data_IF_314033465709
#
_entry.id   IF_314033465709
#
_cell.length_a   1.000
_cell.length_b   1.000
_cell.length_c   1.000
_cell.angle_alpha   90.00
_cell.angle_beta   90.00
_cell.angle_gamma   90.00
#
_symmetry.space_group_name_H-M   'P 1'
#
loop_
_entity.id
_entity.type
_entity.pdbx_description
1 polymer ?
#
# COMPACT_ATOMS: atom_id res chain seq x y z
N UNK A 1 -11.01 2.37 12.47
CA UNK A 1 -10.16 2.59 11.32
C UNK A 1 -9.40 1.23 11.04
N UNK A 2 -9.39 0.49 9.85
CA UNK A 2 -8.47 -0.46 9.24
C UNK A 2 -6.98 -0.13 9.60
N UNK A 3 -6.41 -1.04 10.57
CA UNK A 3 -4.82 -1.08 9.88
C UNK A 3 -5.14 -2.56 10.00
N UNK A 4 -4.79 -2.49 8.10
CA UNK A 4 -4.24 -3.95 8.26
C UNK A 4 -2.91 -4.09 8.36
N UNK A 5 -2.24 -4.47 9.61
CA UNK A 5 -1.26 -4.73 10.11
C UNK A 5 -0.69 -6.24 9.02
N UNK A 6 0.06 -6.25 7.59
CA UNK A 6 0.69 -7.62 7.49
C UNK A 6 2.05 -7.62 8.04
N UNK A 7 1.85 -9.16 8.57
CA UNK A 7 3.05 -9.47 9.12
C UNK A 7 3.66 -10.36 8.52
N UNK A 8 4.91 -10.43 8.21
CA UNK A 8 5.51 -11.34 7.42
C UNK A 8 5.25 -11.00 6.06
N UNK A 9 6.07 -10.25 5.75
CA UNK A 9 7.37 -10.42 4.20
C UNK A 9 8.75 -11.00 4.90
N UNK A 10 9.37 -11.86 4.31
CA UNK A 10 10.77 -12.05 4.64
C UNK A 10 11.33 -10.83 4.07
N UNK A 11 11.75 -9.97 4.72
CA UNK A 11 12.72 -9.16 3.75
C UNK A 11 13.95 -9.93 3.22
N UNK A 12 13.83 -10.39 2.01
CA UNK A 12 14.69 -11.47 0.93
C UNK A 12 16.27 -11.10 1.36
N UNK A 13 16.96 -10.16 1.95
CA UNK A 13 18.05 -9.87 2.83
C UNK A 13 18.22 -10.00 4.06
N UNK A 14 17.45 -9.89 4.98
CA UNK A 14 17.75 -9.85 6.13
C UNK A 14 17.05 -11.13 6.77
N UNK A 15 16.12 -12.33 6.10
CA UNK A 15 15.24 -12.90 6.40
C UNK A 15 14.71 -12.24 7.87
N UNK A 16 14.31 -11.37 7.95
CA UNK A 16 13.37 -10.46 9.21
C UNK A 16 11.53 -10.49 8.63
N UNK A 17 10.76 -10.27 9.41
CA UNK A 17 9.50 -10.25 9.18
C UNK A 17 9.54 -8.90 8.90
N UNK A 18 8.48 -7.93 8.21
CA UNK A 18 8.27 -6.58 8.57
C UNK A 18 6.40 -6.44 8.50
N UNK A 19 6.13 -5.36 9.46
CA UNK A 19 4.76 -5.28 10.25
C UNK A 19 4.31 -4.17 9.13
N UNK A 20 3.55 -3.68 7.74
CA UNK A 20 3.18 -3.02 7.08
C UNK A 20 1.67 -2.65 7.32
N UNK A 21 1.70 -1.34 7.78
CA UNK A 21 0.39 -0.72 7.99
C UNK A 21 -0.30 -0.99 6.26
N UNK A 22 -1.45 -1.22 5.60
CA UNK A 22 -2.31 -0.87 4.60
C UNK A 22 -0.90 -1.87 3.40
N UNK A 23 -1.05 -2.65 3.07
CA UNK A 23 -0.25 -3.15 1.93
C UNK A 23 -1.23 -2.63 0.52
N UNK A 24 -0.73 -2.73 -0.66
CA UNK A 24 -1.52 -2.16 -1.69
C UNK A 24 -2.94 -3.22 -2.42
N UNK A 25 -2.66 -4.48 -1.36
CA UNK A 25 -4.12 -5.74 -1.41
C UNK A 25 -4.96 -4.57 -1.20
N UNK A 26 -5.15 -3.70 -0.15
CA UNK A 26 -6.04 -3.12 0.52
C UNK A 26 -6.68 -1.55 0.27
N UNK A 27 -5.37 -1.26 -0.90
CA UNK A 27 -6.16 -0.06 -1.64
C UNK A 27 -7.05 -0.01 -2.22
N UNK A 28 -7.85 -0.77 -3.46
CA UNK A 28 -9.11 -0.84 -4.14
C UNK A 28 -9.99 -0.81 -3.59
N UNK A 29 -9.93 -0.97 -1.88
CA UNK A 29 -11.52 -0.62 -1.44
C UNK A 29 -11.57 1.33 -1.38
N UNK A 30 -10.64 1.77 -0.86
CA UNK A 30 -10.33 3.40 -1.38
C UNK A 30 -11.22 3.97 -2.53
N UNK A 31 -10.99 3.36 -3.60
CA UNK A 31 -11.07 3.52 -4.96
C UNK A 31 -12.62 2.85 -4.75
N UNK A 32 -13.14 2.12 -4.46
CA UNK A 32 -14.46 1.51 -4.63
C UNK A 32 -15.18 2.60 -3.75
N UNK A 33 -15.09 2.96 -2.63
CA UNK A 33 -15.55 3.72 -1.61
C UNK A 33 -15.60 4.98 -2.19
N UNK A 34 -14.95 5.76 -2.75
CA UNK A 34 -14.84 7.02 -3.86
C UNK A 34 -16.14 6.78 -4.69
N UNK A 35 -15.51 5.55 -5.25
CA UNK A 35 -16.76 5.95 -6.84
C UNK A 35 -18.15 6.15 -6.04
N UNK A 36 -18.49 4.68 -5.18
CA UNK A 36 -19.30 4.71 -4.92
C UNK A 36 -20.53 6.60 -4.03
N UNK A 37 -19.38 7.39 -3.40
CA UNK A 37 -19.86 8.40 -3.28
C UNK A 37 -19.88 9.33 -4.48
N UNK A 38 -19.26 9.03 -5.77
CA UNK A 38 -19.29 9.87 -7.24
C UNK A 38 -18.25 10.67 -6.93
N UNK A 39 -16.91 10.69 -6.04
CA UNK A 39 -15.77 11.65 -6.36
C UNK A 39 -15.20 11.42 -7.78
N UNK A 40 -14.88 10.15 -8.19
CA UNK A 40 -14.22 9.34 -9.47
C UNK A 40 -15.16 8.70 -10.44
N UNK A 41 -14.69 9.32 -11.82
CA UNK A 41 -15.49 9.02 -12.74
C UNK A 41 -14.85 7.40 -12.90
N UNK A 42 -15.68 6.62 -13.70
CA UNK A 42 -15.53 5.54 -14.14
C UNK A 42 -14.36 5.09 -14.85
N UNK A 43 -14.30 5.88 -15.58
CA UNK A 43 -12.57 5.73 -16.63
C UNK A 43 -11.59 5.96 -15.65
N UNK A 44 -11.81 6.26 -14.58
CA UNK A 44 -10.01 6.26 -13.29
C UNK A 44 -10.45 5.29 -12.86
N UNK A 45 -11.37 4.33 -12.08
CA UNK A 45 -11.17 3.22 -11.39
C UNK A 45 -11.29 1.79 -12.53
N UNK A 46 -12.07 2.42 -13.68
CA UNK A 46 -10.93 1.34 -15.10
C UNK A 46 -9.83 1.00 -14.86
N UNK A 47 -8.98 2.50 -14.86
CA UNK A 47 -7.37 2.59 -15.14
C UNK A 47 -6.62 1.88 -14.21
N UNK A 48 -7.17 2.43 -12.81
CA UNK A 48 -6.81 1.84 -11.22
C UNK A 48 -7.08 0.40 -11.72
N UNK A 49 -7.67 -0.38 -11.98
CA UNK A 49 -7.74 -1.96 -12.13
C UNK A 49 -6.88 -2.22 -13.24
N UNK A 50 -6.20 -1.61 -14.25
CA UNK A 50 -5.86 -1.86 -15.02
C UNK A 50 -4.08 -1.92 -14.93
N UNK A 51 -3.73 -1.03 -13.89
CA UNK A 51 -2.52 -0.73 -13.14
C UNK A 51 -2.40 -2.23 -11.75
N UNK A 52 -3.32 -1.90 -11.37
CA UNK A 52 -3.74 -2.95 -10.29
C UNK A 52 -3.87 -4.76 -11.10
N UNK A 53 -4.05 -4.92 -12.31
CA UNK A 53 -4.16 -6.05 -13.02
C UNK A 53 -2.45 -6.38 -13.25
N UNK A 54 -2.19 -5.73 -13.69
CA UNK A 54 -0.39 -5.58 -13.90
C UNK A 54 0.55 -6.26 -12.89
N UNK A 55 0.35 -5.42 -11.87
CA UNK A 55 1.47 -4.88 -11.02
C UNK A 55 1.60 -5.67 -9.59
N UNK A 56 0.03 -6.08 -9.20
CA UNK A 56 -0.20 -7.63 -8.18
C UNK A 56 0.27 -8.66 -8.51
N UNK A 57 0.12 -9.37 -9.69
CA UNK A 57 0.63 -10.70 -10.25
C UNK A 57 2.29 -10.69 -10.01
N UNK A 58 3.00 -9.98 -10.14
CA UNK A 58 4.89 -9.98 -9.71
C UNK A 58 5.02 -10.35 -8.30
N UNK A 59 3.78 -9.85 -7.21
CA UNK A 59 3.92 -10.07 -5.32
C UNK A 59 3.50 -11.05 -5.12
N UNK A 60 3.89 -11.29 -4.45
CA UNK A 60 3.03 -12.69 -3.29
C UNK A 60 2.17 -12.20 -2.42
N UNK A 61 1.19 -12.35 -1.88
CA UNK A 61 0.18 -12.20 -0.84
C UNK A 61 0.99 -11.75 0.16
N UNK A 62 0.39 -11.39 1.21
CA UNK A 62 1.34 -11.68 2.64
C UNK A 62 1.43 -12.64 3.60
N UNK A 63 1.65 -12.87 4.86
CA UNK A 63 1.21 -14.52 5.58
C UNK A 63 0.09 -14.16 6.14
N UNK A 64 -0.05 -12.99 7.12
CA UNK A 64 -1.24 -12.78 7.75
C UNK A 64 -2.33 -11.25 7.45
N UNK A 65 -2.94 -11.42 7.58
CA UNK A 65 -4.43 -10.25 7.72
C UNK A 65 -4.70 -10.09 8.94
N UNK A 66 -3.83 -8.59 9.59
CA UNK A 66 -4.88 -8.72 10.46
C UNK A 66 -6.05 -7.23 10.55
N UNK A 67 -7.16 -7.91 10.70
CA UNK A 67 -8.71 -6.47 10.09
C UNK A 67 -8.86 -6.18 11.63
N UNK A 68 -9.17 -4.85 11.82
CA UNK A 68 -9.72 -4.66 12.88
C UNK A 68 -10.91 -3.79 12.36
N UNK A 69 -12.24 -4.53 13.37
CA UNK A 69 -13.67 -4.18 13.27
C UNK A 69 -13.47 -2.95 14.24
N UNK A 70 -14.01 -2.02 13.52
CA UNK A 70 -14.14 -0.59 14.74
C UNK A 70 -15.60 -0.11 13.90
N UNK A 71 -17.11 0.05 14.62
CA UNK A 71 -17.72 0.74 13.86
C UNK A 71 -17.74 1.90 13.55
N UNK A 72 -18.74 2.39 12.11
CA UNK A 72 -18.82 3.91 12.01
C UNK A 72 -19.23 4.65 12.69
N UNK A 73 -20.26 4.49 13.83
CA UNK A 73 -20.27 5.61 14.65
C UNK A 73 -19.57 6.12 15.87
N UNK A 74 -18.25 5.08 16.41
CA UNK A 74 -17.20 5.28 17.20
C UNK A 74 -16.47 5.61 16.35
N UNK A 75 -16.10 5.17 14.61
CA UNK A 75 -15.20 5.78 14.18
C UNK A 75 -15.35 7.27 14.09
N UNK A 76 -16.59 7.94 13.73
CA UNK A 76 -16.56 9.38 13.38
C UNK A 76 -16.33 9.80 15.30
N UNK A 77 -16.88 9.55 16.14
CA UNK A 77 -16.60 9.85 17.23
C UNK A 77 -14.76 10.24 17.80
N UNK A 78 -14.02 8.92 17.19
CA UNK A 78 -12.46 9.35 17.32
C UNK A 78 -12.13 10.12 16.72
N UNK A 79 -12.82 10.34 15.29
CA UNK A 79 -12.03 11.31 14.22
C UNK A 79 -12.91 12.47 14.46
N UNK A 80 -13.68 12.93 15.51
CA UNK A 80 -13.89 13.99 16.13
C UNK A 80 -13.00 14.50 17.71
N UNK A 81 -12.72 13.68 18.40
CA UNK A 81 -11.61 13.65 19.00
C UNK A 81 -10.30 14.12 18.67
N UNK A 82 -9.68 13.45 17.74
CA UNK A 82 -9.09 14.18 16.85
C UNK A 82 -8.66 15.56 16.79
N UNK A 83 -9.58 15.80 16.46
CA UNK A 83 -9.49 17.32 16.48
C UNK A 83 -8.79 17.87 14.52
N UNK A 84 -8.70 17.15 13.94
CA UNK A 84 -8.26 17.49 12.73
C UNK A 84 -9.55 18.17 11.68
N UNK A 85 -9.10 19.56 11.36
CA UNK A 85 -9.99 20.09 10.84
C UNK A 85 -10.18 19.85 9.56
N UNK A 86 -9.86 18.75 8.42
CA UNK A 86 -9.70 18.35 7.17
C UNK A 86 -9.90 17.36 7.15
N UNK A 87 -10.10 16.14 8.40
CA UNK A 87 -10.68 14.73 8.61
C UNK A 87 -11.80 14.77 8.96
N UNK A 88 -12.39 15.88 9.87
CA UNK A 88 -13.86 15.86 9.81
C UNK A 88 -14.59 15.98 9.16
N UNK A 89 -14.41 16.03 7.98
CA UNK A 89 -14.94 16.93 6.77
C UNK A 89 -15.62 15.50 5.99
N UNK A 90 -14.98 14.34 6.67
CA UNK A 90 -15.47 12.91 6.27
C UNK A 90 -16.90 12.69 6.19
N UNK A 91 -17.48 12.02 4.92
CA UNK A 91 -18.87 11.90 5.11
C UNK A 91 -19.03 10.24 5.95
N UNK A 92 -20.06 10.16 6.92
CA UNK A 92 -20.53 8.88 7.41
C UNK A 92 -20.83 8.04 6.50
N UNK A 93 -21.38 7.88 5.07
CA UNK A 93 -21.35 7.13 3.83
C UNK A 93 -20.33 6.31 3.75
N UNK A 94 -19.33 7.56 3.26
CA UNK A 94 -18.02 7.41 2.71
C UNK A 94 -17.22 6.04 3.60
N UNK A 95 -17.04 6.19 5.44
CA UNK A 95 -16.70 5.15 6.24
C UNK A 95 -17.47 3.73 6.06
N UNK A 96 -18.79 4.05 5.85
CA UNK A 96 -19.72 3.19 6.08
C UNK A 96 -19.13 2.41 4.58
N UNK A 97 -18.99 2.80 2.95
CA UNK A 97 -18.86 2.38 2.10
C UNK A 97 -17.20 1.42 2.01
N UNK A 98 -16.76 1.86 2.56
CA UNK A 98 -15.11 1.40 3.03
C UNK A 98 -15.47 0.29 3.47
N UNK A 99 -16.35 0.28 4.96
CA UNK A 99 -16.33 -1.03 5.86
C UNK A 99 -17.17 -2.10 4.68
N UNK A 100 -18.12 -1.63 3.93
CA UNK A 100 -18.95 -2.84 2.85
C UNK A 100 -18.14 -3.25 2.43
N UNK A 101 -16.56 -2.62 1.26
CA UNK A 101 -15.75 -2.73 0.87
C UNK A 101 -14.64 -4.28 1.16
N UNK A 102 -14.26 -3.70 2.49
CA UNK A 102 -13.60 -5.05 3.16
C UNK A 102 -14.42 -5.91 3.51
N UNK A 103 -15.56 -6.00 3.67
CA UNK A 103 -16.41 -7.03 4.42
C UNK A 103 -16.76 -7.96 3.36
N UNK A 104 -17.27 -7.28 1.77
CA UNK A 104 -17.40 -8.14 1.10
C UNK A 104 -16.72 -8.47 -0.55
N UNK A 105 -15.64 -7.75 -0.13
CA UNK A 105 -14.59 -8.37 -1.29
C UNK A 105 -12.98 -8.08 -1.21
N UNK A 106 -12.84 -7.66 0.21
CA UNK A 106 -11.44 -8.06 0.76
C UNK A 106 -11.16 -9.17 1.52
N UNK A 107 -12.20 -9.38 2.21
CA UNK A 107 -11.87 -10.33 3.22
C UNK A 107 -12.08 -11.92 3.14
N UNK A 108 -12.91 -11.73 2.00
CA UNK A 108 -13.30 -13.78 1.05
C UNK A 108 -11.80 -13.67 -0.20
N UNK A 109 -11.76 -12.49 -0.39
CA UNK A 109 -10.39 -12.73 -1.09
C UNK A 109 -8.92 -12.65 -0.44
N UNK A 110 -8.89 -12.44 0.81
CA UNK A 110 -7.52 -12.62 1.51
C UNK A 110 -7.39 -14.02 2.08
N UNK A 111 -8.80 -14.34 2.43
CA UNK A 111 -9.36 -15.70 3.64
C UNK A 111 -8.62 -17.00 2.37
N UNK A 112 -8.65 -16.84 0.92
CA UNK A 112 -8.16 -18.12 0.15
C UNK A 112 -6.56 -18.03 0.14
N UNK A 113 -6.21 -17.00 -0.25
CA UNK A 113 -4.58 -16.13 -0.21
C UNK A 113 -3.85 -16.33 0.84
N UNK A 114 -4.10 -16.20 1.87
CA UNK A 114 -3.36 -15.56 3.60
C UNK A 114 -4.70 -16.43 4.62
N UNK A 115 -3.75 -15.95 5.90
CA UNK A 115 -4.59 -16.41 7.29
C UNK A 115 -4.96 -14.69 7.43
N UNK A 116 -6.02 -14.98 7.83
CA UNK A 116 -6.95 -13.73 8.30
C UNK A 116 -7.44 -13.63 9.58
N UNK A 117 -6.68 -12.47 10.48
CA UNK A 117 -6.99 -12.60 11.91
C UNK A 117 -8.19 -11.18 11.87
N UNK A 118 -9.29 -11.53 12.76
CA UNK A 118 -10.41 -10.31 12.71
C UNK A 118 -10.61 -10.20 14.42
N UNK A 119 -10.19 -8.68 14.97
CA UNK A 119 -10.48 -8.13 15.99
C UNK A 119 -11.11 -7.27 15.94
N UNK A 120 -11.88 -7.23 17.63
CA UNK A 120 -12.86 -6.43 17.72
C UNK A 120 -11.87 -5.09 18.41
N UNK A 121 -12.56 -3.66 18.41
CA UNK A 121 -11.76 -2.48 18.66
C UNK A 121 -11.05 -2.64 20.28
N UNK A 122 -11.56 -3.23 20.86
CA UNK A 122 -11.57 -3.41 22.66
C UNK A 122 -10.10 -4.64 22.59
N UNK A 123 -9.92 -5.51 21.16
CA UNK A 123 -8.84 -6.97 21.79
C UNK A 123 -7.65 -6.35 21.08
N UNK A 124 -8.17 -5.29 19.78
CA UNK A 124 -6.96 -4.84 19.13
C UNK A 124 -5.60 -4.13 20.16
N UNK A 125 -6.69 -3.50 21.85
CA UNK A 125 -5.51 -2.84 22.18
C UNK A 125 -4.78 -3.82 23.18
N UNK A 126 -5.14 -5.09 23.28
CA UNK A 126 -4.60 -6.00 23.98
C UNK A 126 -3.15 -6.92 22.72
N UNK A 127 -2.05 -6.39 23.12
CA UNK A 127 -0.76 -6.59 22.10
C UNK A 127 -0.90 -8.19 22.42
N UNK A 128 -0.55 -8.29 23.85
CA UNK A 128 0.10 -9.90 23.97
C UNK A 128 -0.88 -11.14 23.23
N UNK A 129 -1.94 -10.26 23.44
CA UNK A 129 -3.15 -11.78 22.84
C UNK A 129 -2.67 -11.42 21.33
N UNK A 130 -2.92 -11.15 20.62
CA UNK A 130 -2.58 -10.97 19.06
C UNK A 130 -1.09 -11.29 18.88
N UNK A 131 -0.26 -11.26 19.49
CA UNK A 131 1.57 -11.75 19.11
C UNK A 131 0.79 -13.63 19.74
N UNK A 132 0.48 -14.30 20.66
CA UNK A 132 0.18 -15.00 20.88
C UNK A 132 -0.55 -15.97 20.11
N UNK A 133 -1.86 -15.11 19.12
CA UNK A 133 -2.64 -15.68 18.22
C UNK A 133 -1.34 -15.83 17.05
N UNK A 134 -0.76 -15.03 16.75
CA UNK A 134 0.65 -15.19 15.20
C UNK A 134 1.17 -16.32 15.43
N UNK A 135 1.64 -16.34 17.05
CA UNK A 135 2.65 -17.39 17.03
C UNK A 135 1.58 -18.66 16.75
N UNK A 136 0.97 -18.91 17.33
CA UNK A 136 0.03 -20.04 17.17
C UNK A 136 -0.83 -20.61 15.78
N UNK A 137 -0.53 -19.42 15.01
CA UNK A 137 -1.08 -19.70 13.54
C UNK A 137 -0.44 -20.54 12.43
N UNK A 138 -0.62 -21.32 11.85
CA UNK A 138 -0.34 -22.18 11.22
C UNK A 138 0.24 -22.23 9.74
N UNK A 139 0.91 -21.95 8.53
CA UNK A 139 0.69 -21.31 7.74
C UNK A 139 0.66 -22.27 5.98
N UNK A 140 -0.30 -22.71 6.41
CA UNK A 140 -0.63 -23.93 5.29
C UNK A 140 -1.12 -23.40 4.40
N UNK A 141 -1.62 -22.03 3.92
CA UNK A 141 -2.05 -21.81 2.82
C UNK A 141 -1.34 -20.50 2.31
N UNK A 142 -1.21 -20.40 0.88
CA UNK A 142 -0.73 -19.31 0.14
C UNK A 142 0.35 -20.05 -0.81
N UNK A 143 0.83 -19.19 -1.68
CA UNK A 143 1.78 -19.24 -2.53
C UNK A 143 2.97 -18.97 -1.90
N UNK A 144 3.25 -19.26 -0.84
CA UNK A 144 4.84 -19.07 -0.31
C UNK A 144 5.16 -20.10 0.16
N UNK A 145 4.97 -21.49 0.71
CA UNK A 145 5.21 -22.67 0.26
C UNK A 145 5.89 -23.64 -0.90
N UNK A 146 5.22 -22.91 -2.17
CA UNK A 146 5.87 -23.38 -3.27
C UNK A 146 6.99 -22.71 -4.20
N UNK A 147 7.84 -21.78 -3.39
CA UNK A 147 8.56 -21.26 -3.66
C UNK A 147 9.39 -21.39 -4.01
N UNK A 148 10.80 -21.48 -4.84
CA UNK A 148 11.62 -22.45 -4.99
C UNK A 148 12.99 -20.96 -4.54
N UNK A 149 14.58 -21.14 -4.18
CA UNK A 149 15.36 -20.06 -4.40
C UNK A 149 15.64 -19.30 -5.87
N UNK A 150 15.14 -19.71 -7.11
CA UNK A 150 14.96 -18.94 -8.02
C UNK A 150 14.21 -18.09 -8.16
N UNK A 151 12.32 -18.37 -7.46
CA UNK A 151 11.74 -17.81 -7.52
C UNK A 151 11.84 -16.19 -6.80
N UNK A 152 13.14 -16.65 -5.75
CA UNK A 152 12.73 -15.99 -4.35
C UNK A 152 14.22 -14.71 -4.92
N UNK A 153 15.11 -15.37 -5.78
CA UNK A 153 15.84 -15.09 -6.47
C UNK A 153 15.45 -13.52 -7.22
N UNK A 154 14.39 -14.07 -8.24
CA UNK A 154 13.81 -13.32 -9.39
C UNK A 154 12.86 -11.84 -8.25
N UNK A 155 12.23 -12.63 -7.85
CA UNK A 155 11.49 -11.74 -6.86
C UNK A 155 12.28 -10.25 -6.02
N UNK A 156 13.50 -10.80 -5.96
CA UNK A 156 14.60 -10.05 -4.83
C UNK A 156 15.23 -8.80 -5.65
N UNK A 157 15.49 -9.53 -7.30
CA UNK A 157 15.89 -8.33 -7.82
C UNK A 157 15.04 -7.37 -8.89
N UNK A 158 13.47 -7.80 -8.55
CA UNK A 158 12.65 -7.02 -8.98
C UNK A 158 12.68 -5.95 -7.72
N UNK A 159 11.98 -6.06 -6.76
CA UNK A 159 12.29 -5.06 -5.71
C UNK A 159 13.37 -4.56 -5.40
N UNK A 160 14.99 -4.47 -5.22
CA UNK A 160 15.67 -4.19 -5.65
C UNK A 160 15.68 -2.85 -6.33
N UNK A 161 15.04 -3.15 -7.57
CA UNK A 161 15.08 -1.68 -8.47
C UNK A 161 13.73 -0.94 -8.72
N UNK A 162 13.95 0.36 -7.73
CA UNK A 162 12.56 0.95 -7.86
C UNK A 162 12.07 1.33 -8.86
N UNK A 163 13.14 1.70 -9.79
CA UNK A 163 12.47 2.17 -11.51
C UNK A 163 11.40 0.83 -12.27
N UNK A 164 11.78 -0.55 -11.76
CA UNK A 164 11.06 -1.06 -13.01
C UNK A 164 10.31 -1.84 -12.15
N UNK A 165 10.04 -1.43 -10.71
CA UNK A 165 8.86 -1.56 -9.62
C UNK A 165 7.89 -0.44 -10.29
N UNK A 166 8.21 0.52 -10.72
CA UNK A 166 7.45 1.54 -10.66
C UNK A 166 7.08 2.21 -12.33
N UNK A 167 7.49 0.81 -12.78
CA UNK A 167 7.64 1.01 -14.54
C UNK A 167 5.78 0.43 -15.23
N UNK A 168 5.37 -0.18 -14.31
CA UNK A 168 3.99 -0.80 -14.70
C UNK A 168 2.83 0.27 -13.96
N UNK A 169 3.55 1.35 -13.24
CA UNK A 169 2.53 2.36 -12.68
C UNK A 169 2.18 3.65 -13.68
N UNK A 170 2.89 3.83 -14.31
CA UNK A 170 2.98 4.95 -15.38
C UNK A 170 2.64 4.32 -16.50
N UNK A 171 0.91 3.66 -16.82
CA UNK A 171 0.66 3.18 -17.99
C UNK A 171 0.37 4.58 -19.04
N UNK A 172 0.55 4.11 -20.59
CA UNK A 172 0.42 5.37 -21.26
C UNK A 172 -1.56 5.75 -21.69
N UNK A 173 -1.98 5.77 -21.06
CA UNK A 173 -3.51 5.88 -20.94
C UNK A 173 -3.77 7.52 -20.21
N UNK A 174 -4.36 8.02 -21.89
CA UNK A 174 -4.58 9.48 -21.15
C UNK A 174 -5.65 9.91 -20.86
N UNK A 175 -6.13 10.01 -19.13
CA UNK A 175 -7.12 10.69 -18.61
C UNK A 175 -6.69 11.75 -17.75
N UNK A 176 -7.82 12.85 -17.53
CA UNK A 176 -7.12 14.43 -18.12
C UNK A 176 -7.30 14.46 -16.35
N UNK A 177 -7.80 13.66 -15.06
CA UNK A 177 -7.19 13.46 -13.83
C UNK A 177 -5.46 12.86 -13.38
N UNK A 178 -4.74 12.54 -14.38
CA UNK A 178 -4.10 12.20 -13.89
C UNK A 178 -2.70 13.11 -15.44
N UNK A 179 -3.10 13.07 -16.55
CA UNK A 179 -2.05 13.43 -17.72
C UNK A 179 -1.62 15.07 -17.38
N UNK A 180 -0.47 15.04 -17.22
CA UNK A 180 0.21 16.39 -17.33
C UNK A 180 0.75 16.73 -18.57
N UNK A 181 0.45 18.41 -18.82
CA UNK A 181 0.89 18.58 -19.85
C UNK A 181 2.54 18.90 -19.86
N UNK A 182 3.13 18.88 -21.15
CA UNK A 182 4.38 18.73 -21.54
C UNK A 182 5.24 20.02 -21.23
N UNK A 183 4.58 20.89 -21.32
CA UNK A 183 5.14 22.33 -20.57
C UNK A 183 5.17 22.41 -19.11
N UNK A 184 4.02 21.69 -18.48
CA UNK A 184 3.99 21.68 -17.31
C UNK A 184 4.42 21.03 -16.46
N UNK A 185 5.30 19.37 -17.18
CA UNK A 185 5.68 18.65 -16.04
C UNK A 185 7.68 18.72 -17.02
N UNK A 186 7.84 19.25 -17.82
CA UNK A 186 9.07 20.07 -18.32
C UNK A 186 9.56 21.36 -16.81
N UNK A 187 8.78 22.26 -16.83
CA UNK A 187 9.20 23.33 -15.47
C UNK A 187 8.96 22.89 -14.29
N UNK A 188 8.50 21.69 -13.91
CA UNK A 188 8.17 20.97 -12.67
C UNK A 188 9.33 20.16 -12.51
N UNK A 189 9.73 19.12 -13.70
CA UNK A 189 11.43 18.58 -13.65
C UNK A 189 12.25 19.82 -12.93
N UNK A 190 12.45 20.92 -14.04
CA UNK A 190 13.51 21.59 -14.31
C UNK A 190 13.67 22.01 -12.81
N UNK A 191 12.90 22.68 -11.70
CA UNK A 191 12.46 22.72 -10.72
C UNK A 191 13.19 21.88 -9.41
N UNK A 192 12.64 20.58 -10.40
CA UNK A 192 13.22 19.72 -8.93
C UNK A 192 14.81 19.20 -8.91
N UNK A 193 15.23 19.14 -10.13
CA UNK A 193 16.86 19.06 -10.23
C UNK A 193 17.44 20.11 -10.18
N UNK A 194 16.70 21.57 -9.84
CA UNK A 194 17.45 22.51 -8.97
C UNK A 194 17.65 22.76 -7.95
N UNK A 195 16.70 21.66 -6.81
CA UNK A 195 16.83 21.15 -5.86
C UNK A 195 18.02 20.77 -5.06
N UNK A 196 18.51 20.90 -3.87
CA UNK A 196 19.27 20.31 -3.24
C UNK A 196 19.69 18.87 -3.32
N UNK A 197 20.83 18.24 -3.76
CA UNK A 197 20.52 16.82 -3.58
C UNK A 197 20.29 16.20 -4.57
N UNK A 198 19.34 16.80 -5.79
CA UNK A 198 18.68 16.02 -6.75
C UNK A 198 19.22 16.21 -7.84
N UNK A 199 20.17 17.16 -8.18
CA UNK A 199 20.84 17.81 -9.50
C UNK A 199 21.73 16.28 -10.36
N UNK A 200 22.27 15.07 -9.54
CA UNK A 200 22.73 14.33 -9.96
C UNK A 200 22.78 12.85 -8.91
N UNK A 201 23.25 12.16 -9.38
CA UNK A 201 22.80 10.51 -8.49
C UNK A 201 23.49 10.71 -7.26
N UNK A 202 23.02 10.10 -6.28
CA UNK A 202 22.84 10.25 -4.75
C UNK A 202 24.52 9.87 -4.45
N UNK A 203 25.15 10.60 -4.08
CA UNK A 203 26.82 10.13 -3.59
C UNK A 203 27.48 10.80 -4.57
N UNK A 204 26.95 12.36 -5.28
CA UNK A 204 27.61 12.95 -6.27
C UNK A 204 27.24 14.45 -6.22
N UNK A 205 26.61 14.93 -5.31
CA UNK A 205 26.25 15.79 -5.38
C UNK A 205 26.88 17.02 -3.57
N UNK A 206 28.01 17.71 -4.75
CA UNK A 206 28.78 18.65 -4.08
C UNK A 206 27.73 19.49 -2.93
N UNK A 207 26.53 20.14 -3.16
CA UNK A 207 25.75 21.36 -2.58
C UNK A 207 25.10 20.21 -1.08
N UNK A 208 24.96 19.02 -1.22
CA UNK A 208 25.02 18.45 -0.02
C UNK A 208 26.07 17.83 1.05
N UNK A 209 27.43 18.46 0.22
CA UNK A 209 28.62 17.64 1.31
C UNK A 209 29.04 16.33 0.90
N UNK A 210 28.78 15.83 -0.36
CA UNK A 210 29.14 14.40 -0.91
C UNK A 210 31.10 14.74 -1.22
N UNK A 211 31.31 13.71 -0.70
CA UNK A 211 32.98 13.74 -0.75
C UNK A 211 33.56 12.49 -1.59
N UNK A 212 34.54 12.91 -2.19
CA UNK A 212 35.46 12.20 -3.07
C UNK A 212 34.10 12.15 -4.67
N UNK A 213 33.30 13.09 -4.58
CA UNK A 213 32.94 12.63 -6.33
C UNK A 213 33.48 12.71 -7.38
N UNK A 214 35.01 12.90 -7.83
CA UNK A 214 36.04 12.71 -8.64
C UNK A 214 36.67 11.08 -8.76
N UNK A 215 36.22 10.25 -7.38
CA UNK A 215 36.68 9.04 -6.86
C UNK A 215 36.07 7.92 -6.69
N UNK A 216 34.57 8.51 -7.31
CA UNK A 216 33.34 7.60 -7.41
C UNK A 216 32.91 7.32 -8.18
#
# INVERSE_FOLDING_TARGET
MVVSYFVHVPCCETGQGVVLERSIFSDFVFVEAMYSQHFIRKQCVNHYYEVKKVTIREYLPPHVVIYVDVPVPELQSRIQKKGDPHEMKVSAAYLQAIENAYKKTFLPEMSEKCEVLVYSANEAQDAEKVVEDIEYLKYDRGPWLNQDDRTFHNLRMLVQNKLEVLNYTTIPVYLPEITIGAHQSDRVFHKFVELPGRRYSPGYNADVGDKWIWLK
#
